data_IF_214939978730
#
_entry.id   IF_214939978730
#
_cell.length_a   1.000
_cell.length_b   1.000
_cell.length_c   1.000
_cell.angle_alpha   90.00
_cell.angle_beta   90.00
_cell.angle_gamma   90.00
#
_symmetry.space_group_name_H-M   'P 1'
#
loop_
_entity.id
_entity.type
_entity.pdbx_description
1 polymer ?
2 non-polymer ?
3 non-polymer ?
4 water ?
#
# COMPACT_ATOMS: atom_id res chain seq x y z
N UNK A 4 -21.66 4.57 22.39
CA UNK A 4 -20.59 3.68 21.79
C UNK A 4 -19.55 4.56 21.07
N UNK A 5 -18.33 4.74 21.62
CA UNK A 5 -17.40 5.76 21.12
C UNK A 5 -16.81 5.35 19.77
N UNK A 6 -16.48 6.32 18.92
CA UNK A 6 -15.86 6.03 17.61
C UNK A 6 -14.39 5.75 17.81
N UNK A 7 -13.80 4.79 17.07
CA UNK A 7 -12.44 4.40 17.32
C UNK A 7 -11.46 5.45 16.85
N UNK A 8 -10.31 5.49 17.55
CA UNK A 8 -9.15 6.34 17.23
C UNK A 8 -8.12 5.51 16.45
N UNK A 9 -8.21 4.19 16.56
CA UNK A 9 -7.26 3.25 15.92
C UNK A 9 -7.98 1.93 15.62
N UNK A 10 -7.63 1.32 14.49
CA UNK A 10 -8.16 -0.01 14.10
C UNK A 10 -6.96 -0.89 13.81
N UNK A 11 -7.21 -2.18 13.78
CA UNK A 11 -6.20 -3.09 13.24
C UNK A 11 -6.69 -3.68 11.93
N UNK A 12 -5.71 -3.84 11.05
CA UNK A 12 -5.93 -4.28 9.65
C UNK A 12 -5.04 -5.49 9.40
N UNK A 13 -5.63 -6.57 8.93
CA UNK A 13 -4.94 -7.76 8.43
C UNK A 13 -4.81 -7.67 6.92
N UNK A 14 -3.61 -7.84 6.42
CA UNK A 14 -3.31 -7.97 4.99
C UNK A 14 -2.79 -9.37 4.76
N UNK A 15 -3.41 -10.12 3.84
CA UNK A 15 -2.84 -11.38 3.40
C UNK A 15 -2.55 -11.36 1.93
N UNK A 16 -1.49 -12.00 1.51
CA UNK A 16 -1.22 -12.25 0.10
C UNK A 16 -0.85 -13.70 -0.07
N UNK A 17 -1.47 -14.35 -1.01
CA UNK A 17 -1.17 -15.76 -1.30
C UNK A 17 -1.34 -16.07 -2.77
N UNK A 18 -0.26 -16.52 -3.39
CA UNK A 18 -0.34 -17.07 -4.77
C UNK A 18 -0.65 -18.56 -4.56
N UNK A 19 -1.85 -18.94 -4.92
CA UNK A 19 -2.45 -20.28 -4.62
C UNK A 19 -1.96 -21.31 -5.65
N UNK A 20 -1.22 -20.93 -6.66
CA UNK A 20 -0.71 -21.94 -7.60
C UNK A 20 -1.78 -22.72 -8.30
N UNK A 21 -2.93 -22.10 -8.53
CA UNK A 21 -4.06 -22.70 -9.30
C UNK A 21 -4.51 -24.02 -8.63
N UNK A 22 -4.38 -24.14 -7.31
CA UNK A 22 -4.80 -25.34 -6.55
C UNK A 22 -5.77 -24.91 -5.49
N UNK A 23 -6.77 -25.73 -5.18
CA UNK A 23 -7.63 -25.40 -4.05
C UNK A 23 -6.83 -25.42 -2.75
N UNK A 24 -7.29 -24.62 -1.80
CA UNK A 24 -6.61 -24.56 -0.52
C UNK A 24 -6.86 -25.82 0.29
N UNK A 25 -6.06 -26.05 1.33
CA UNK A 25 -6.33 -27.15 2.25
C UNK A 25 -7.53 -26.80 3.14
N UNK A 26 -7.95 -27.77 3.94
CA UNK A 26 -9.19 -27.59 4.72
C UNK A 26 -9.02 -26.52 5.80
N UNK A 27 -7.86 -26.37 6.35
CA UNK A 27 -7.61 -25.39 7.42
C UNK A 27 -6.56 -24.38 6.98
N UNK A 28 -6.95 -23.11 7.03
CA UNK A 28 -6.01 -22.01 6.67
C UNK A 28 -5.98 -20.97 7.80
N UNK A 29 -6.48 -21.34 8.99
CA UNK A 29 -6.54 -20.39 10.10
C UNK A 29 -5.20 -19.80 10.52
N UNK A 30 -4.08 -20.52 10.38
CA UNK A 30 -2.74 -20.02 10.75
C UNK A 30 -2.46 -18.70 10.03
N UNK A 31 -2.94 -18.58 8.80
CA UNK A 31 -2.71 -17.36 7.98
C UNK A 31 -3.32 -16.16 8.72
N UNK A 32 -4.58 -16.26 9.12
CA UNK A 32 -5.32 -15.12 9.70
C UNK A 32 -4.87 -14.88 11.14
N UNK A 33 -4.23 -15.84 11.76
CA UNK A 33 -3.67 -15.70 13.11
C UNK A 33 -2.24 -15.20 13.07
N UNK A 34 -1.62 -14.96 11.92
CA UNK A 34 -0.22 -14.49 11.84
C UNK A 34 0.70 -15.46 12.59
N UNK A 35 0.56 -16.75 12.29
CA UNK A 35 1.37 -17.85 12.88
C UNK A 35 2.29 -18.44 11.81
N UNK A 36 3.55 -18.72 12.17
CA UNK A 36 4.47 -19.41 11.28
C UNK A 36 5.82 -18.84 11.51
N UNK A 37 6.44 -18.32 10.46
CA UNK A 37 7.79 -17.73 10.50
C UNK A 37 7.69 -16.20 10.47
N UNK A 38 8.74 -15.52 10.94
CA UNK A 38 8.88 -14.10 10.84
C UNK A 38 8.43 -13.43 12.09
N UNK A 39 7.81 -12.26 11.94
CA UNK A 39 7.29 -11.44 13.04
C UNK A 39 5.83 -11.85 13.25
N UNK A 40 5.60 -12.73 14.21
CA UNK A 40 4.33 -13.43 14.40
C UNK A 40 3.53 -12.77 15.52
N UNK A 41 2.26 -13.10 15.55
CA UNK A 41 1.32 -12.52 16.52
C UNK A 41 1.30 -13.38 17.79
N UNK A 42 1.21 -12.71 18.93
CA UNK A 42 1.18 -13.42 20.24
C UNK A 42 -0.09 -14.28 20.33
N UNK A 43 0.06 -15.48 20.90
CA UNK A 43 -1.06 -16.40 21.13
C UNK A 43 -2.18 -15.74 21.94
N UNK A 44 -1.83 -14.85 22.84
CA UNK A 44 -2.85 -14.22 23.70
C UNK A 44 -3.82 -13.34 22.93
N UNK A 45 -3.52 -13.05 21.66
CA UNK A 45 -4.40 -12.25 20.77
C UNK A 45 -5.26 -13.12 19.88
N UNK A 46 -5.19 -14.42 19.94
CA UNK A 46 -5.80 -15.25 18.88
C UNK A 46 -7.30 -15.01 18.75
N UNK A 47 -8.00 -14.71 19.84
CA UNK A 47 -9.47 -14.58 19.73
C UNK A 47 -9.84 -13.15 19.39
N UNK A 48 -8.92 -12.21 19.39
CA UNK A 48 -9.22 -10.78 19.18
C UNK A 48 -9.34 -10.57 17.67
N UNK A 49 -10.50 -10.22 17.14
CA UNK A 49 -10.62 -10.03 15.71
C UNK A 49 -9.89 -8.77 15.28
N UNK A 50 -9.28 -8.77 14.10
CA UNK A 50 -8.88 -7.53 13.44
C UNK A 50 -10.17 -6.82 13.03
N UNK A 51 -10.09 -5.52 12.84
CA UNK A 51 -11.24 -4.70 12.42
C UNK A 51 -11.58 -4.97 10.97
N UNK A 52 -10.55 -5.06 10.14
CA UNK A 52 -10.65 -5.24 8.66
C UNK A 52 -9.66 -6.32 8.27
N UNK A 53 -10.12 -7.24 7.42
CA UNK A 53 -9.24 -8.26 6.81
C UNK A 53 -9.26 -8.05 5.31
N UNK A 54 -8.08 -7.92 4.69
CA UNK A 54 -7.93 -7.71 3.25
C UNK A 54 -7.11 -8.85 2.74
N UNK A 55 -7.68 -9.62 1.81
CA UNK A 55 -7.13 -10.93 1.38
C UNK A 55 -6.86 -10.87 -0.12
N UNK A 56 -5.58 -10.80 -0.52
CA UNK A 56 -5.17 -10.82 -1.92
C UNK A 56 -4.75 -12.18 -2.32
N UNK A 57 -5.29 -12.70 -3.41
CA UNK A 57 -4.82 -13.97 -4.00
C UNK A 57 -4.37 -13.75 -5.42
N UNK A 58 -3.49 -14.60 -5.84
CA UNK A 58 -3.01 -14.71 -7.23
C UNK A 58 -3.09 -16.18 -7.60
N UNK A 59 -3.24 -16.45 -8.89
CA UNK A 59 -3.43 -17.83 -9.41
C UNK A 59 -4.52 -18.52 -8.58
N UNK A 60 -5.61 -17.78 -8.31
CA UNK A 60 -6.71 -18.27 -7.50
C UNK A 60 -7.69 -19.03 -8.39
N UNK A 61 -7.89 -20.34 -8.14
CA UNK A 61 -8.73 -21.19 -9.01
C UNK A 61 -10.19 -21.20 -8.59
N UNK A 62 -10.54 -20.57 -7.50
CA UNK A 62 -11.88 -20.68 -6.90
C UNK A 62 -12.79 -19.64 -7.50
N UNK A 63 -14.08 -19.89 -7.41
CA UNK A 63 -15.05 -18.83 -7.70
C UNK A 63 -15.01 -17.84 -6.52
N UNK A 64 -15.57 -16.66 -6.73
CA UNK A 64 -15.74 -15.71 -5.64
C UNK A 64 -16.55 -16.34 -4.51
N UNK A 65 -17.64 -17.03 -4.86
CA UNK A 65 -18.47 -17.66 -3.85
C UNK A 65 -17.68 -18.66 -3.04
N UNK A 66 -16.96 -19.52 -3.72
CA UNK A 66 -16.19 -20.56 -3.04
C UNK A 66 -15.19 -19.96 -2.05
N UNK A 67 -14.49 -18.93 -2.47
CA UNK A 67 -13.45 -18.33 -1.61
C UNK A 67 -14.09 -17.55 -0.47
N UNK A 68 -15.16 -16.83 -0.72
CA UNK A 68 -15.89 -16.13 0.36
C UNK A 68 -16.35 -17.12 1.43
N UNK A 69 -16.91 -18.25 1.01
CA UNK A 69 -17.32 -19.34 1.94
C UNK A 69 -16.16 -19.63 2.88
N UNK A 70 -15.01 -19.98 2.30
CA UNK A 70 -13.84 -20.43 3.06
C UNK A 70 -13.36 -19.32 3.96
N UNK A 71 -13.23 -18.11 3.44
CA UNK A 71 -12.72 -16.99 4.26
C UNK A 71 -13.66 -16.72 5.43
N UNK A 72 -14.93 -16.51 5.18
CA UNK A 72 -15.85 -16.15 6.26
C UNK A 72 -15.92 -17.23 7.33
N UNK A 73 -16.00 -18.50 6.91
CA UNK A 73 -16.01 -19.67 7.83
C UNK A 73 -14.76 -19.63 8.70
N UNK A 74 -13.58 -19.43 8.09
CA UNK A 74 -12.27 -19.46 8.79
C UNK A 74 -12.26 -18.35 9.86
N UNK A 75 -12.69 -17.15 9.53
CA UNK A 75 -12.72 -16.06 10.50
C UNK A 75 -13.75 -16.37 11.58
N UNK A 76 -14.92 -16.87 11.22
CA UNK A 76 -15.95 -17.14 12.26
C UNK A 76 -15.41 -18.19 13.22
N UNK A 77 -14.70 -19.19 12.73
CA UNK A 77 -14.10 -20.22 13.61
C UNK A 77 -13.08 -19.59 14.56
N UNK A 78 -12.24 -18.69 14.09
CA UNK A 78 -11.19 -18.08 14.94
C UNK A 78 -11.86 -17.19 15.97
N UNK A 79 -12.81 -16.37 15.56
CA UNK A 79 -13.22 -15.18 16.34
C UNK A 79 -14.63 -15.30 16.89
N UNK A 80 -15.45 -16.23 16.38
CA UNK A 80 -16.91 -16.33 16.68
C UNK A 80 -17.65 -15.07 16.21
N UNK A 81 -17.08 -14.34 15.26
CA UNK A 81 -17.70 -13.16 14.61
C UNK A 81 -17.98 -13.53 13.17
N UNK A 82 -19.16 -13.16 12.73
CA UNK A 82 -19.57 -13.28 11.33
C UNK A 82 -19.27 -11.95 10.62
N UNK A 83 -18.24 -11.95 9.78
CA UNK A 83 -17.76 -10.71 9.14
C UNK A 83 -18.70 -10.32 8.01
N UNK A 84 -18.76 -9.06 7.71
CA UNK A 84 -19.50 -8.54 6.56
C UNK A 84 -18.54 -8.40 5.38
N UNK A 85 -19.04 -8.65 4.19
CA UNK A 85 -18.25 -8.48 2.97
C UNK A 85 -18.35 -7.04 2.53
N UNK A 86 -17.25 -6.30 2.54
CA UNK A 86 -17.16 -4.91 2.10
C UNK A 86 -17.05 -4.91 0.59
N UNK A 87 -16.18 -5.74 0.03
CA UNK A 87 -15.90 -5.73 -1.41
C UNK A 87 -15.22 -7.01 -1.81
N UNK A 88 -15.41 -7.39 -3.06
CA UNK A 88 -14.64 -8.48 -3.68
C UNK A 88 -14.47 -8.10 -5.13
N UNK A 89 -13.30 -8.24 -5.66
CA UNK A 89 -13.02 -7.89 -7.08
C UNK A 89 -11.99 -8.84 -7.65
N UNK A 90 -12.22 -9.34 -8.83
CA UNK A 90 -11.39 -10.33 -9.48
C UNK A 90 -11.02 -9.89 -10.86
N UNK A 91 -9.76 -9.95 -11.23
CA UNK A 91 -9.27 -9.82 -12.63
C UNK A 91 -8.58 -11.14 -12.93
N UNK A 92 -9.09 -11.90 -13.87
CA UNK A 92 -8.54 -13.21 -14.24
C UNK A 92 -8.44 -14.05 -12.98
N UNK A 93 -7.25 -14.39 -12.50
CA UNK A 93 -7.05 -15.18 -11.28
C UNK A 93 -6.41 -14.35 -10.18
N UNK A 94 -6.56 -13.04 -10.24
CA UNK A 94 -6.08 -12.08 -9.23
C UNK A 94 -7.27 -11.53 -8.49
N UNK A 95 -7.32 -11.66 -7.18
CA UNK A 95 -8.55 -11.33 -6.45
C UNK A 95 -8.23 -10.58 -5.17
N UNK A 96 -9.12 -9.73 -4.78
CA UNK A 96 -9.07 -9.02 -3.48
C UNK A 96 -10.42 -9.16 -2.81
N UNK A 97 -10.43 -9.49 -1.52
CA UNK A 97 -11.61 -9.57 -0.66
C UNK A 97 -11.38 -8.66 0.53
N UNK A 98 -12.35 -7.82 0.87
CA UNK A 98 -12.30 -7.03 2.10
C UNK A 98 -13.48 -7.42 2.97
N UNK A 99 -13.14 -7.79 4.19
CA UNK A 99 -14.13 -8.20 5.20
C UNK A 99 -13.99 -7.28 6.40
N UNK A 100 -15.10 -6.95 7.03
CA UNK A 100 -15.08 -6.05 8.20
C UNK A 100 -15.96 -6.57 9.30
N UNK A 101 -15.59 -6.26 10.56
CA UNK A 101 -16.48 -6.51 11.72
C UNK A 101 -17.86 -5.92 11.44
N UNK A 102 -18.94 -6.60 11.87
CA UNK A 102 -20.28 -6.04 11.66
C UNK A 102 -20.48 -4.68 12.34
N UNK A 103 -19.79 -4.38 13.41
CA UNK A 103 -19.96 -3.06 14.08
C UNK A 103 -19.44 -1.92 13.20
N UNK A 104 -18.63 -2.22 12.18
CA UNK A 104 -18.06 -1.22 11.28
C UNK A 104 -18.90 -0.96 10.03
N UNK A 105 -19.98 -1.71 9.85
CA UNK A 105 -20.76 -1.63 8.61
C UNK A 105 -21.18 -0.19 8.29
N UNK A 106 -21.65 0.54 9.30
CA UNK A 106 -22.18 1.91 9.09
C UNK A 106 -21.10 2.97 9.31
N UNK A 107 -19.84 2.54 9.45
CA UNK A 107 -18.65 3.43 9.45
C UNK A 107 -17.97 3.41 8.08
N UNK A 108 -18.33 2.48 7.22
CA UNK A 108 -17.65 2.25 5.91
C UNK A 108 -18.53 2.77 4.79
N UNK A 109 -17.99 3.54 3.88
CA UNK A 109 -18.76 4.10 2.77
C UNK A 109 -17.84 4.34 1.60
N UNK A 110 -18.37 4.81 0.51
CA UNK A 110 -17.58 5.20 -0.67
C UNK A 110 -16.72 4.04 -1.12
N UNK A 111 -17.28 2.86 -1.24
CA UNK A 111 -16.49 1.67 -1.60
C UNK A 111 -16.28 1.73 -3.09
N UNK A 112 -15.02 1.65 -3.52
CA UNK A 112 -14.60 1.61 -4.95
C UNK A 112 -13.79 0.35 -5.21
N UNK A 113 -13.90 -0.20 -6.41
CA UNK A 113 -13.07 -1.30 -6.88
C UNK A 113 -12.59 -0.96 -8.27
N UNK A 114 -11.42 -1.48 -8.63
CA UNK A 114 -10.92 -1.31 -10.01
C UNK A 114 -9.85 -2.35 -10.25
N UNK A 115 -9.44 -2.46 -11.50
CA UNK A 115 -8.34 -3.34 -11.88
C UNK A 115 -7.53 -2.66 -12.98
N UNK A 116 -6.30 -3.09 -13.13
CA UNK A 116 -5.40 -2.70 -14.20
C UNK A 116 -4.83 -3.97 -14.78
N UNK A 117 -4.87 -4.09 -16.08
CA UNK A 117 -4.22 -5.15 -16.87
C UNK A 117 -2.87 -4.65 -17.34
N UNK A 118 -1.76 -5.29 -16.98
CA UNK A 118 -0.43 -4.81 -17.42
C UNK A 118 0.00 -5.44 -18.75
N UNK A 119 1.01 -4.87 -19.40
CA UNK A 119 1.60 -5.50 -20.61
C UNK A 119 0.85 -5.14 -21.88
N UNK A 120 1.34 -5.65 -23.02
CA UNK A 120 0.79 -5.38 -24.40
C UNK A 120 0.93 -6.69 -25.20
N UNK A 121 -0.13 -7.10 -25.91
CA UNK A 121 -0.17 -8.28 -26.82
C UNK A 121 0.24 -9.56 -26.05
N UNK A 122 1.39 -10.17 -26.40
CA UNK A 122 2.07 -11.29 -25.67
C UNK A 122 1.89 -11.17 -24.15
N UNK A 123 2.30 -10.02 -23.58
CA UNK A 123 2.46 -9.79 -22.12
C UNK A 123 1.14 -9.30 -21.50
N UNK A 124 0.08 -9.07 -22.30
CA UNK A 124 -1.29 -8.79 -21.77
C UNK A 124 -2.07 -10.10 -21.70
N UNK A 125 -2.63 -10.42 -20.53
CA UNK A 125 -3.64 -11.49 -20.43
C UNK A 125 -3.59 -12.26 -19.13
N UNK A 126 -2.54 -12.09 -18.32
CA UNK A 126 -2.70 -12.68 -16.96
C UNK A 126 -2.18 -11.87 -15.75
N UNK A 127 -1.33 -10.86 -15.98
CA UNK A 127 -0.72 -10.04 -14.90
C UNK A 127 -1.49 -8.72 -14.75
N UNK A 128 -1.45 -8.14 -13.56
CA UNK A 128 -2.08 -6.87 -13.30
C UNK A 128 -2.40 -6.71 -11.87
N UNK A 129 -3.40 -5.92 -11.57
CA UNK A 129 -3.73 -5.62 -10.19
C UNK A 129 -5.20 -5.43 -10.00
N UNK A 130 -5.71 -5.69 -8.81
CA UNK A 130 -7.06 -5.31 -8.39
C UNK A 130 -6.91 -4.43 -7.17
N UNK A 131 -7.88 -3.60 -6.91
CA UNK A 131 -7.85 -2.77 -5.70
C UNK A 131 -9.20 -2.42 -5.19
N UNK A 132 -9.22 -1.97 -3.95
CA UNK A 132 -10.41 -1.55 -3.23
C UNK A 132 -10.05 -0.29 -2.47
N UNK A 133 -10.96 0.67 -2.43
CA UNK A 133 -10.85 1.78 -1.46
C UNK A 133 -12.18 2.03 -0.80
N UNK A 134 -12.13 2.67 0.35
CA UNK A 134 -13.34 3.12 1.04
C UNK A 134 -12.94 4.12 2.08
N UNK A 135 -13.96 4.76 2.64
CA UNK A 135 -13.82 5.62 3.82
C UNK A 135 -14.19 4.80 5.04
N UNK A 136 -13.40 4.88 6.09
CA UNK A 136 -13.70 4.40 7.42
C UNK A 136 -13.84 5.64 8.27
N UNK A 137 -15.06 6.01 8.62
CA UNK A 137 -15.30 7.34 9.25
C UNK A 137 -14.50 8.41 8.48
N UNK A 138 -13.63 9.18 9.13
CA UNK A 138 -12.94 10.31 8.50
C UNK A 138 -11.70 9.89 7.75
N UNK A 139 -11.39 8.60 7.64
CA UNK A 139 -10.08 8.12 7.15
C UNK A 139 -10.29 7.38 5.84
N UNK A 140 -9.49 7.69 4.85
CA UNK A 140 -9.54 6.99 3.54
C UNK A 140 -8.53 5.86 3.55
N UNK A 141 -8.94 4.71 3.07
CA UNK A 141 -8.11 3.48 3.02
C UNK A 141 -8.10 2.93 1.60
N UNK A 142 -6.91 2.59 1.13
CA UNK A 142 -6.76 1.98 -0.18
C UNK A 142 -5.94 0.72 -0.09
N UNK A 143 -6.27 -0.26 -0.91
CA UNK A 143 -5.66 -1.60 -0.91
C UNK A 143 -5.45 -2.05 -2.33
N UNK A 144 -4.25 -2.47 -2.65
CA UNK A 144 -3.87 -2.93 -4.01
C UNK A 144 -3.25 -4.31 -3.88
N UNK A 145 -3.78 -5.26 -4.62
CA UNK A 145 -3.19 -6.60 -4.81
C UNK A 145 -2.69 -6.72 -6.23
N UNK A 146 -1.40 -6.77 -6.43
CA UNK A 146 -0.81 -6.90 -7.77
C UNK A 146 -0.11 -8.22 -7.94
N UNK A 147 -0.21 -8.81 -9.11
CA UNK A 147 0.57 -9.95 -9.58
C UNK A 147 1.44 -9.40 -10.70
N UNK A 148 2.70 -9.16 -10.44
CA UNK A 148 3.63 -8.55 -11.39
C UNK A 148 4.32 -9.62 -12.25
N UNK A 149 4.99 -9.17 -13.30
CA UNK A 149 5.65 -10.04 -14.26
C UNK A 149 6.64 -10.92 -13.52
N UNK A 150 6.71 -12.19 -13.93
CA UNK A 150 7.60 -13.22 -13.35
C UNK A 150 8.96 -13.21 -14.04
N UNK A 151 9.89 -13.92 -13.41
CA UNK A 151 11.18 -14.20 -14.04
C UNK A 151 12.26 -13.37 -13.41
N UNK A 152 13.39 -14.00 -13.08
CA UNK A 152 14.50 -13.29 -12.43
C UNK A 152 15.05 -12.13 -13.25
N UNK A 153 14.99 -12.22 -14.59
CA UNK A 153 15.64 -11.22 -15.49
C UNK A 153 14.73 -10.02 -15.73
N UNK A 154 13.50 -10.03 -15.20
CA UNK A 154 12.46 -9.03 -15.58
C UNK A 154 12.16 -8.02 -14.48
N UNK A 155 13.15 -7.64 -13.72
CA UNK A 155 12.86 -6.64 -12.66
C UNK A 155 12.39 -5.32 -13.28
N UNK A 156 12.95 -4.92 -14.41
CA UNK A 156 12.55 -3.64 -15.02
C UNK A 156 11.09 -3.68 -15.45
N UNK A 157 10.66 -4.82 -15.99
CA UNK A 157 9.23 -5.01 -16.36
C UNK A 157 8.37 -4.87 -15.11
N UNK A 158 8.78 -5.48 -14.00
CA UNK A 158 8.01 -5.35 -12.76
C UNK A 158 7.89 -3.89 -12.40
N UNK A 159 8.99 -3.15 -12.50
CA UNK A 159 8.95 -1.72 -12.15
C UNK A 159 7.97 -0.99 -13.07
N UNK A 160 7.98 -1.35 -14.34
CA UNK A 160 7.04 -0.74 -15.30
C UNK A 160 5.60 -1.12 -14.92
N UNK A 161 5.39 -2.38 -14.59
CA UNK A 161 4.05 -2.82 -14.16
C UNK A 161 3.59 -1.94 -12.98
N UNK A 162 4.44 -1.78 -11.97
CA UNK A 162 4.13 -0.92 -10.84
C UNK A 162 3.66 0.47 -11.30
N UNK A 163 4.41 1.11 -12.20
CA UNK A 163 4.04 2.50 -12.61
C UNK A 163 2.71 2.46 -13.36
N UNK A 164 2.49 1.48 -14.24
CA UNK A 164 1.17 1.43 -14.88
C UNK A 164 0.04 1.25 -13.87
N UNK A 165 0.22 0.39 -12.87
CA UNK A 165 -0.86 0.19 -11.90
C UNK A 165 -1.12 1.50 -11.14
N UNK A 166 -0.02 2.11 -10.71
CA UNK A 166 0.01 3.37 -9.92
C UNK A 166 -0.74 4.46 -10.68
N UNK A 167 -0.53 4.51 -11.99
CA UNK A 167 -1.13 5.55 -12.86
C UNK A 167 -2.60 5.29 -13.10
N UNK A 168 -2.97 4.04 -13.39
CA UNK A 168 -4.25 3.77 -14.06
C UNK A 168 -5.27 3.19 -13.13
N UNK A 169 -4.92 2.79 -11.91
CA UNK A 169 -5.93 2.24 -11.02
C UNK A 169 -6.76 3.38 -10.48
N UNK A 170 -8.05 3.34 -10.70
CA UNK A 170 -8.97 4.45 -10.38
C UNK A 170 -9.75 4.17 -9.12
N UNK A 171 -9.15 4.53 -8.01
CA UNK A 171 -9.73 4.32 -6.67
C UNK A 171 -9.81 5.66 -5.97
N UNK A 172 -10.57 5.72 -4.90
CA UNK A 172 -10.66 6.92 -4.07
C UNK A 172 -11.40 8.04 -4.74
N UNK A 173 -11.20 9.25 -4.24
CA UNK A 173 -12.04 10.42 -4.58
C UNK A 173 -11.65 10.93 -5.95
N UNK A 174 -12.55 10.77 -6.93
CA UNK A 174 -12.27 11.22 -8.33
C UNK A 174 -12.06 12.73 -8.40
N UNK A 175 -12.49 13.53 -7.42
CA UNK A 175 -12.22 14.99 -7.42
C UNK A 175 -10.76 15.28 -7.19
N UNK A 176 -9.98 14.30 -6.67
CA UNK A 176 -8.53 14.48 -6.46
C UNK A 176 -7.83 14.24 -7.78
N UNK A 177 -8.23 14.99 -8.82
CA UNK A 177 -7.87 14.64 -10.19
C UNK A 177 -6.39 14.68 -10.46
N UNK A 178 -5.55 15.56 -9.88
CA UNK A 178 -4.11 15.53 -10.15
C UNK A 178 -3.37 14.37 -9.50
N UNK A 179 -4.04 13.65 -8.61
CA UNK A 179 -3.38 12.69 -7.69
C UNK A 179 -3.66 11.27 -8.09
N UNK A 180 -2.61 10.46 -8.09
CA UNK A 180 -2.70 9.01 -8.27
C UNK A 180 -2.98 8.35 -6.94
N UNK A 181 -3.09 7.01 -6.95
CA UNK A 181 -3.41 6.30 -5.70
C UNK A 181 -2.33 6.50 -4.64
N UNK A 182 -1.10 6.88 -4.99
CA UNK A 182 -0.08 7.06 -3.96
C UNK A 182 -0.29 8.33 -3.14
N UNK A 183 -1.29 9.15 -3.46
CA UNK A 183 -1.65 10.33 -2.67
C UNK A 183 -3.11 10.36 -2.28
N UNK A 184 -3.96 9.43 -2.68
CA UNK A 184 -5.40 9.60 -2.43
C UNK A 184 -5.83 9.09 -1.05
N UNK A 185 -5.00 8.37 -0.31
CA UNK A 185 -5.45 7.68 0.89
C UNK A 185 -4.64 8.03 2.11
N UNK A 186 -5.32 8.13 3.24
CA UNK A 186 -4.63 8.26 4.53
C UNK A 186 -3.62 7.11 4.67
N UNK A 187 -4.10 5.90 4.36
CA UNK A 187 -3.28 4.68 4.43
C UNK A 187 -3.50 3.91 3.14
N UNK A 188 -2.41 3.58 2.46
CA UNK A 188 -2.46 2.74 1.25
C UNK A 188 -1.63 1.49 1.51
N UNK A 189 -2.19 0.32 1.30
CA UNK A 189 -1.46 -0.95 1.45
C UNK A 189 -1.35 -1.55 0.08
N UNK A 190 -0.15 -1.93 -0.33
CA UNK A 190 0.11 -2.52 -1.64
C UNK A 190 0.82 -3.83 -1.42
N UNK A 191 0.25 -4.91 -1.88
CA UNK A 191 0.73 -6.27 -1.59
C UNK A 191 0.52 -7.12 -2.81
N UNK A 192 1.01 -8.34 -2.77
CA UNK A 192 0.79 -9.29 -3.82
C UNK A 192 1.97 -10.15 -4.10
N UNK A 193 1.87 -10.91 -5.19
CA UNK A 193 3.02 -11.59 -5.78
C UNK A 193 3.75 -10.61 -6.66
N UNK A 194 4.61 -9.82 -6.02
CA UNK A 194 5.36 -8.80 -6.72
C UNK A 194 6.47 -9.42 -7.55
N UNK A 195 6.88 -10.66 -7.25
CA UNK A 195 7.69 -11.47 -8.16
C UNK A 195 9.13 -10.99 -8.26
N UNK A 196 9.58 -10.14 -7.38
CA UNK A 196 11.03 -9.81 -7.34
C UNK A 196 11.76 -10.98 -6.68
N UNK A 197 12.97 -11.21 -7.20
CA UNK A 197 13.75 -12.41 -6.91
C UNK A 197 15.04 -12.08 -6.17
N UNK A 198 15.63 -13.10 -5.62
CA UNK A 198 17.00 -13.00 -5.04
C UNK A 198 17.96 -13.19 -6.19
N UNK A 199 18.68 -12.15 -6.56
CA UNK A 199 19.52 -12.12 -7.79
C UNK A 199 20.94 -12.59 -7.43
N UNK A 200 21.10 -13.90 -7.34
CA UNK A 200 22.38 -14.58 -7.14
C UNK A 200 22.50 -15.56 -8.29
N UNK A 201 23.73 -16.03 -8.60
CA UNK A 201 23.90 -16.96 -9.72
C UNK A 201 23.16 -18.27 -9.47
N UNK A 202 22.64 -18.88 -10.54
CA UNK A 202 21.80 -20.11 -10.44
C UNK A 202 22.59 -21.29 -9.85
N UNK A 203 23.92 -21.31 -10.03
CA UNK A 203 24.81 -22.36 -9.47
C UNK A 203 25.08 -22.11 -7.97
N UNK A 204 24.56 -21.02 -7.40
CA UNK A 204 24.52 -20.84 -5.93
C UNK A 204 23.23 -21.40 -5.31
N UNK A 205 22.39 -22.10 -6.06
CA UNK A 205 21.07 -22.56 -5.55
C UNK A 205 21.24 -23.34 -4.27
N UNK A 206 22.15 -24.29 -4.21
CA UNK A 206 22.23 -25.16 -3.03
C UNK A 206 22.78 -24.35 -1.87
N UNK A 207 23.69 -23.43 -2.14
CA UNK A 207 24.22 -22.54 -1.10
C UNK A 207 23.06 -21.74 -0.51
N UNK A 208 22.22 -21.20 -1.37
CA UNK A 208 21.06 -20.39 -0.87
C UNK A 208 20.18 -21.25 0.04
N UNK A 209 19.87 -22.47 -0.39
CA UNK A 209 19.05 -23.40 0.39
C UNK A 209 19.66 -23.64 1.77
N UNK A 210 20.97 -23.85 1.83
CA UNK A 210 21.63 -24.12 3.14
C UNK A 210 21.56 -22.85 4.00
N UNK A 211 21.67 -21.64 3.43
CA UNK A 211 21.49 -20.42 4.22
C UNK A 211 20.07 -20.34 4.81
N UNK A 212 19.06 -20.70 3.98
CA UNK A 212 17.66 -20.69 4.46
C UNK A 212 17.50 -21.69 5.60
N UNK A 213 18.09 -22.87 5.49
CA UNK A 213 17.96 -23.88 6.57
C UNK A 213 18.61 -23.44 7.87
N UNK A 214 19.60 -22.57 7.79
CA UNK A 214 20.26 -21.99 8.97
C UNK A 214 19.56 -20.74 9.45
N UNK A 215 18.50 -20.35 8.75
CA UNK A 215 17.78 -19.09 9.06
C UNK A 215 18.72 -17.89 8.99
N UNK A 216 19.61 -17.88 8.00
CA UNK A 216 20.59 -16.81 7.81
C UNK A 216 20.18 -16.09 6.55
N UNK A 217 19.35 -15.07 6.69
CA UNK A 217 18.77 -14.40 5.50
C UNK A 217 19.55 -13.18 5.04
N UNK A 218 20.54 -12.67 5.78
CA UNK A 218 21.14 -11.35 5.49
C UNK A 218 21.80 -11.34 4.12
N UNK A 219 22.58 -12.33 3.73
CA UNK A 219 23.30 -12.35 2.43
C UNK A 219 22.31 -12.65 1.30
N UNK A 220 21.11 -13.12 1.62
CA UNK A 220 20.07 -13.25 0.58
C UNK A 220 19.31 -11.92 0.40
N UNK A 221 18.89 -11.30 1.50
CA UNK A 221 18.11 -10.05 1.44
C UNK A 221 18.94 -8.96 0.79
N UNK A 222 20.27 -8.98 0.92
CA UNK A 222 21.12 -7.97 0.29
C UNK A 222 21.03 -8.07 -1.24
N UNK A 223 20.54 -9.20 -1.78
CA UNK A 223 20.38 -9.38 -3.23
C UNK A 223 18.91 -9.42 -3.65
N UNK A 224 17.99 -9.16 -2.72
CA UNK A 224 16.55 -9.13 -3.09
C UNK A 224 16.33 -7.93 -4.00
N UNK A 225 15.74 -8.21 -5.16
CA UNK A 225 15.55 -7.16 -6.17
C UNK A 225 14.60 -6.08 -5.70
N UNK A 226 13.60 -6.39 -4.89
CA UNK A 226 12.70 -5.31 -4.47
C UNK A 226 13.45 -4.35 -3.53
N UNK A 227 14.19 -4.87 -2.57
CA UNK A 227 14.97 -4.01 -1.67
C UNK A 227 16.01 -3.22 -2.46
N UNK A 228 16.68 -3.80 -3.43
CA UNK A 228 17.75 -3.06 -4.15
C UNK A 228 17.13 -2.06 -5.09
N UNK A 229 16.04 -2.39 -5.78
CA UNK A 229 15.37 -1.43 -6.67
C UNK A 229 14.80 -0.27 -5.85
N UNK A 230 14.23 -0.56 -4.68
CA UNK A 230 13.70 0.51 -3.78
C UNK A 230 14.85 1.42 -3.36
N UNK A 231 16.00 0.85 -2.98
CA UNK A 231 17.12 1.67 -2.46
C UNK A 231 17.68 2.53 -3.60
N UNK A 232 17.53 2.11 -4.86
CA UNK A 232 17.96 2.92 -6.02
C UNK A 232 16.85 3.86 -6.53
N UNK A 233 15.73 3.88 -5.83
CA UNK A 233 14.58 4.75 -6.14
C UNK A 233 14.04 4.42 -7.52
N UNK A 234 13.98 3.14 -7.86
CA UNK A 234 13.42 2.70 -9.16
C UNK A 234 11.97 2.28 -9.05
N UNK A 235 11.45 2.05 -7.85
CA UNK A 235 10.10 1.49 -7.64
C UNK A 235 9.67 1.74 -6.21
N UNK A 236 8.38 1.83 -5.96
CA UNK A 236 7.85 1.95 -4.60
C UNK A 236 8.49 3.10 -3.81
N UNK A 237 8.69 4.20 -4.49
CA UNK A 237 9.24 5.39 -3.81
C UNK A 237 8.27 5.81 -2.72
N UNK A 238 8.79 6.06 -1.54
CA UNK A 238 8.05 6.56 -0.37
C UNK A 238 7.14 5.54 0.25
N UNK A 239 7.30 4.28 -0.09
CA UNK A 239 6.60 3.19 0.65
C UNK A 239 7.49 2.59 1.71
N UNK A 240 6.86 1.92 2.66
CA UNK A 240 7.51 1.22 3.79
C UNK A 240 7.33 -0.29 3.63
N UNK A 241 8.27 -1.08 4.15
CA UNK A 241 8.10 -2.51 4.29
C UNK A 241 8.74 -2.88 5.63
N UNK A 242 8.08 -3.75 6.38
CA UNK A 242 8.65 -4.30 7.63
C UNK A 242 9.84 -5.20 7.28
N UNK A 243 10.84 -5.28 8.16
CA UNK A 243 11.99 -6.15 7.97
C UNK A 243 11.50 -7.58 7.77
N UNK A 244 12.08 -8.26 6.80
CA UNK A 244 11.77 -9.66 6.51
C UNK A 244 12.59 -10.57 7.40
N UNK A 245 11.93 -11.44 8.12
CA UNK A 245 12.59 -12.37 9.07
C UNK A 245 12.05 -13.78 8.89
N UNK A 246 11.42 -14.04 7.77
CA UNK A 246 10.86 -15.34 7.36
C UNK A 246 11.62 -15.81 6.13
N UNK A 247 11.59 -17.11 5.94
CA UNK A 247 12.23 -17.72 4.76
C UNK A 247 11.56 -17.30 3.48
N UNK A 248 12.30 -17.31 2.36
CA UNK A 248 11.69 -17.11 1.05
C UNK A 248 10.42 -17.94 0.91
N UNK A 249 9.41 -17.32 0.29
CA UNK A 249 8.08 -17.93 0.19
C UNK A 249 7.83 -18.66 -1.12
N UNK A 250 8.83 -18.69 -1.97
CA UNK A 250 8.75 -19.29 -3.30
C UNK A 250 10.13 -19.83 -3.61
N UNK A 251 10.30 -20.89 -4.42
CA UNK A 251 9.30 -21.78 -4.98
C UNK A 251 9.39 -23.13 -4.30
N UNK A 252 8.36 -23.59 -3.66
CA UNK A 252 8.33 -24.85 -2.87
C UNK A 252 7.76 -25.96 -3.74
N UNK A 253 8.26 -27.17 -3.48
CA UNK A 253 7.52 -28.40 -3.84
C UNK A 253 6.20 -28.37 -3.09
N UNK A 254 5.12 -28.70 -3.77
CA UNK A 254 3.82 -28.76 -3.09
C UNK A 254 3.72 -29.91 -2.10
N UNK A 255 2.94 -29.75 -1.05
CA UNK A 255 2.51 -30.76 -0.05
C UNK A 255 3.59 -30.97 1.02
N UNK A 256 4.70 -30.27 0.92
CA UNK A 256 5.67 -30.16 2.03
C UNK A 256 6.12 -28.70 2.10
N UNK A 257 6.93 -28.30 3.09
CA UNK A 257 7.76 -27.07 2.95
C UNK A 257 9.24 -27.42 3.09
N UNK A 258 9.58 -28.69 2.90
CA UNK A 258 10.96 -29.15 3.19
C UNK A 258 11.88 -28.91 1.99
N UNK A 259 11.30 -28.61 0.81
CA UNK A 259 12.04 -28.58 -0.44
C UNK A 259 11.67 -27.35 -1.23
N UNK A 260 12.69 -26.64 -1.61
CA UNK A 260 12.63 -25.60 -2.65
C UNK A 260 12.85 -26.24 -4.01
N UNK A 261 11.95 -26.05 -4.94
CA UNK A 261 12.01 -26.59 -6.31
C UNK A 261 12.47 -25.47 -7.21
N UNK A 262 13.75 -25.35 -7.45
CA UNK A 262 14.32 -24.22 -8.17
C UNK A 262 14.80 -24.55 -9.58
N UNK A 263 14.93 -25.84 -9.90
CA UNK A 263 15.56 -26.28 -11.18
C UNK A 263 14.65 -25.93 -12.36
N UNK A 264 15.26 -25.70 -13.52
CA UNK A 264 14.50 -25.40 -14.74
C UNK A 264 13.76 -26.66 -15.20
N UNK A 265 12.54 -26.43 -15.62
CA UNK A 265 11.66 -27.50 -16.15
C UNK A 265 10.87 -26.97 -17.34
N UNK A 266 10.31 -27.88 -18.17
CA UNK A 266 9.42 -27.38 -19.24
C UNK A 266 8.28 -26.55 -18.65
N UNK A 267 7.73 -26.97 -17.51
CA UNK A 267 6.60 -26.27 -16.84
C UNK A 267 7.01 -24.83 -16.44
N UNK A 268 8.30 -24.56 -16.25
CA UNK A 268 8.74 -23.19 -15.91
C UNK A 268 9.26 -22.43 -17.12
N UNK A 269 9.06 -22.93 -18.37
CA UNK A 269 9.67 -22.27 -19.51
C UNK A 269 11.17 -22.39 -19.49
N UNK A 270 11.67 -23.44 -18.87
CA UNK A 270 13.12 -23.67 -18.74
C UNK A 270 13.78 -22.51 -17.98
N UNK A 271 13.08 -22.00 -16.97
CA UNK A 271 13.59 -20.93 -16.07
C UNK A 271 13.92 -21.54 -14.71
N UNK A 272 15.02 -21.07 -14.12
CA UNK A 272 15.31 -21.34 -12.71
C UNK A 272 14.46 -20.39 -11.87
N UNK A 273 14.04 -20.93 -10.76
CA UNK A 273 13.30 -20.17 -9.73
C UNK A 273 14.07 -20.33 -8.43
N UNK A 274 15.16 -19.60 -8.29
CA UNK A 274 15.90 -19.59 -7.00
C UNK A 274 14.95 -19.12 -5.92
N UNK A 275 15.12 -19.60 -4.68
CA UNK A 275 14.27 -19.17 -3.58
C UNK A 275 14.25 -17.65 -3.46
N UNK A 276 13.03 -17.10 -3.37
CA UNK A 276 12.79 -15.67 -3.44
C UNK A 276 11.64 -15.24 -2.53
N UNK A 277 11.71 -13.99 -2.14
CA UNK A 277 10.60 -13.33 -1.42
C UNK A 277 9.67 -12.67 -2.46
N UNK A 278 8.92 -13.51 -3.18
CA UNK A 278 8.00 -12.97 -4.20
C UNK A 278 6.86 -12.20 -3.58
N UNK A 279 6.43 -12.56 -2.39
CA UNK A 279 5.11 -12.29 -1.81
C UNK A 279 5.25 -11.28 -0.68
N UNK A 280 4.74 -10.06 -0.87
CA UNK A 280 5.18 -8.91 -0.09
C UNK A 280 4.01 -8.05 0.31
N UNK A 281 4.18 -7.27 1.38
CA UNK A 281 3.24 -6.24 1.83
C UNK A 281 4.01 -4.97 2.08
N UNK A 282 3.62 -3.90 1.46
CA UNK A 282 4.17 -2.56 1.63
C UNK A 282 3.05 -1.58 1.93
N UNK A 283 3.41 -0.45 2.51
CA UNK A 283 2.38 0.55 2.78
C UNK A 283 2.94 1.95 2.64
N UNK A 284 2.02 2.91 2.53
CA UNK A 284 2.35 4.33 2.47
C UNK A 284 1.22 5.05 3.18
N UNK A 285 1.50 5.79 4.22
CA UNK A 285 0.52 6.56 4.98
C UNK A 285 0.91 8.03 4.92
N UNK A 286 -0.08 8.89 5.03
CA UNK A 286 0.19 10.34 5.08
C UNK A 286 1.11 10.64 6.25
N UNK A 287 1.87 11.76 6.12
CA UNK A 287 2.82 12.11 7.17
C UNK A 287 2.15 12.23 8.53
N UNK A 288 2.83 11.74 9.56
CA UNK A 288 2.44 11.92 10.99
C UNK A 288 1.09 11.31 11.29
N UNK A 289 0.69 10.27 10.53
CA UNK A 289 -0.46 9.44 10.92
C UNK A 289 0.12 8.17 11.53
N UNK A 290 -0.49 7.70 12.59
CA UNK A 290 -0.08 6.48 13.27
C UNK A 290 -0.28 5.29 12.33
N UNK A 291 0.78 4.53 12.14
CA UNK A 291 0.71 3.22 11.44
C UNK A 291 1.86 2.40 11.96
N UNK A 292 1.57 1.26 12.50
CA UNK A 292 2.62 0.37 13.07
C UNK A 292 2.34 -1.05 12.62
N UNK A 293 3.35 -1.65 12.00
CA UNK A 293 3.28 -3.07 11.64
C UNK A 293 3.44 -3.93 12.88
N UNK A 294 2.44 -4.78 13.13
CA UNK A 294 2.40 -5.67 14.31
C UNK A 294 2.91 -7.06 13.96
N UNK A 295 2.84 -7.49 12.69
CA UNK A 295 3.23 -8.84 12.27
C UNK A 295 3.60 -8.75 10.80
N UNK A 296 4.54 -9.58 10.40
CA UNK A 296 4.92 -9.73 8.98
C UNK A 296 5.65 -11.05 8.86
N UNK A 297 5.01 -12.04 8.23
CA UNK A 297 5.55 -13.37 8.20
C UNK A 297 4.88 -14.27 7.24
N UNK A 298 5.21 -15.52 7.27
CA UNK A 298 4.66 -16.52 6.35
C UNK A 298 4.16 -17.71 7.15
N UNK A 299 3.15 -18.41 6.64
CA UNK A 299 2.69 -19.64 7.29
C UNK A 299 3.63 -20.77 6.90
N UNK A 300 3.61 -21.80 7.76
CA UNK A 300 4.44 -22.99 7.58
C UNK A 300 3.59 -24.21 7.29
N UNK A 301 2.27 -24.16 7.48
CA UNK A 301 1.43 -25.37 7.48
C UNK A 301 0.41 -25.35 6.33
N UNK A 302 0.53 -24.44 5.36
CA UNK A 302 -0.41 -24.36 4.21
C UNK A 302 0.45 -24.65 2.98
N UNK A 303 0.27 -25.82 2.37
CA UNK A 303 1.30 -26.41 1.46
C UNK A 303 0.72 -26.77 0.09
N UNK A 304 -0.48 -26.31 -0.25
CA UNK A 304 -1.12 -26.70 -1.52
C UNK A 304 -0.48 -26.00 -2.71
N UNK A 305 0.13 -24.84 -2.47
CA UNK A 305 0.74 -24.02 -3.49
C UNK A 305 2.26 -24.16 -3.50
N UNK A 306 2.89 -23.72 -4.55
CA UNK A 306 4.34 -23.51 -4.60
C UNK A 306 4.77 -22.20 -3.92
N UNK A 307 3.83 -21.39 -3.46
CA UNK A 307 4.09 -20.26 -2.58
C UNK A 307 3.48 -20.50 -1.22
N UNK A 308 4.12 -20.00 -0.17
CA UNK A 308 3.47 -19.90 1.15
C UNK A 308 2.71 -18.60 1.28
N UNK A 309 1.57 -18.61 1.93
CA UNK A 309 0.89 -17.36 2.29
C UNK A 309 1.76 -16.44 3.14
N UNK A 310 1.55 -15.15 2.96
CA UNK A 310 2.21 -14.09 3.73
C UNK A 310 1.13 -13.32 4.45
N UNK A 311 1.38 -12.95 5.69
CA UNK A 311 0.51 -12.10 6.51
C UNK A 311 1.25 -10.86 6.95
N UNK A 312 0.53 -9.78 7.09
CA UNK A 312 0.98 -8.59 7.78
C UNK A 312 -0.18 -7.99 8.53
N UNK A 313 0.05 -7.45 9.71
CA UNK A 313 -1.00 -6.73 10.44
C UNK A 313 -0.49 -5.39 10.86
N UNK A 314 -1.44 -4.46 10.97
CA UNK A 314 -1.15 -3.06 11.26
C UNK A 314 -2.13 -2.49 12.26
N UNK A 315 -1.62 -1.61 13.11
CA UNK A 315 -2.46 -0.69 13.92
C UNK A 315 -2.43 0.66 13.19
N UNK A 316 -3.60 1.16 12.74
CA UNK A 316 -3.73 2.33 11.87
C UNK A 316 -4.62 3.35 12.57
N UNK A 317 -4.11 4.57 12.63
CA UNK A 317 -4.86 5.69 13.14
C UNK A 317 -6.03 6.02 12.25
N UNK A 318 -7.19 6.30 12.86
CA UNK A 318 -8.39 6.73 12.13
C UNK A 318 -9.00 7.90 12.89
N UNK A 319 -9.80 8.65 12.18
CA UNK A 319 -10.48 9.82 12.74
C UNK A 319 -11.97 9.67 12.57
N UNK A 320 -12.70 10.52 13.30
CA UNK A 320 -14.18 10.58 13.34
C UNK A 320 -14.73 11.22 12.07
N UNK A 321 -16.03 11.08 11.85
CA UNK A 321 -16.79 11.93 10.89
C UNK A 321 -17.26 13.20 11.59
N UNK A 322 -16.44 14.24 11.66
CA UNK A 322 -16.62 15.44 12.49
C UNK A 322 -17.73 16.34 11.97
N UNK A 323 -18.59 16.79 12.91
CA UNK A 323 -19.62 17.81 12.66
C UNK A 323 -19.38 18.94 13.64
N UNK A 324 -19.43 20.16 13.13
CA UNK A 324 -19.48 21.36 14.00
C UNK A 324 -20.77 22.12 13.68
N UNK A 325 -21.03 23.18 14.45
CA UNK A 325 -22.19 24.07 14.23
C UNK A 325 -22.02 24.80 12.88
N UNK A 326 -20.77 24.94 12.42
CA UNK A 326 -20.45 25.63 11.14
C UNK A 326 -20.31 24.52 10.08
N UNK A 327 -19.09 24.10 9.72
CA UNK A 327 -18.92 23.07 8.71
C UNK A 327 -19.18 21.67 9.31
N UNK A 328 -19.46 20.67 8.47
CA UNK A 328 -19.67 20.80 7.01
C UNK A 328 -20.88 21.66 6.61
N UNK A 329 -20.81 22.22 5.41
CA UNK A 329 -21.88 23.07 4.86
C UNK A 329 -21.56 24.52 4.79
N UNK A 330 -20.46 24.92 5.44
CA UNK A 330 -19.96 26.30 5.44
C UNK A 330 -18.52 26.25 5.94
N UNK A 331 -17.88 27.40 5.91
CA UNK A 331 -16.53 27.58 6.47
C UNK A 331 -16.66 27.95 7.94
N UNK A 332 -15.57 27.88 8.68
CA UNK A 332 -15.54 28.28 10.11
C UNK A 332 -14.46 29.35 10.19
N UNK A 333 -14.83 30.62 10.31
CA UNK A 333 -13.89 31.75 10.13
C UNK A 333 -12.89 31.81 11.29
N UNK A 334 -12.97 30.95 12.31
CA UNK A 334 -11.94 30.92 13.39
C UNK A 334 -10.78 30.03 12.98
N UNK A 335 -10.89 29.39 11.82
CA UNK A 335 -9.78 28.61 11.20
C UNK A 335 -9.20 29.25 9.94
N UNK A 336 -7.88 29.09 9.75
CA UNK A 336 -7.20 29.50 8.49
C UNK A 336 -5.87 28.76 8.37
N UNK A 337 -5.50 28.53 7.13
CA UNK A 337 -4.18 27.96 6.77
C UNK A 337 -3.48 28.90 5.81
N UNK A 338 -2.34 29.41 6.22
CA UNK A 338 -1.52 30.29 5.37
C UNK A 338 -0.24 29.56 5.01
N UNK A 339 0.02 29.44 3.70
CA UNK A 339 1.31 28.96 3.14
C UNK A 339 2.16 30.19 2.78
N UNK A 340 3.27 30.39 3.49
CA UNK A 340 4.20 31.56 3.50
C UNK A 340 5.55 31.22 2.85
N UNK A 341 6.06 32.08 1.96
CA UNK A 341 7.47 32.01 1.48
C UNK A 341 7.72 30.59 0.93
N UNK A 342 6.82 30.14 0.13
CA UNK A 342 6.94 28.77 -0.39
C UNK A 342 7.65 28.81 -1.73
N UNK A 343 8.32 27.71 -2.03
CA UNK A 343 8.84 27.55 -3.39
C UNK A 343 8.92 26.07 -3.72
N UNK A 344 8.69 25.83 -4.99
CA UNK A 344 8.88 24.49 -5.56
C UNK A 344 10.19 24.46 -6.31
N UNK A 345 10.91 23.38 -6.15
CA UNK A 345 12.14 23.07 -6.90
C UNK A 345 11.78 21.94 -7.84
N UNK A 346 11.86 22.14 -9.14
CA UNK A 346 11.42 21.10 -10.08
C UNK A 346 12.58 20.61 -10.93
N UNK A 347 12.58 19.34 -11.27
CA UNK A 347 13.60 18.73 -12.16
C UNK A 347 13.31 18.97 -13.65
N UNK A 348 12.15 19.48 -14.01
CA UNK A 348 11.75 19.77 -15.42
C UNK A 348 12.66 20.77 -16.12
N UNK A 349 12.77 20.62 -17.45
CA UNK A 349 13.47 21.59 -18.31
C UNK A 349 12.47 22.55 -18.97
N UNK A 350 11.16 22.31 -18.83
CA UNK A 350 10.14 23.16 -19.49
C UNK A 350 10.22 24.59 -18.91
N UNK A 351 9.69 25.59 -19.60
CA UNK A 351 9.76 27.01 -19.11
C UNK A 351 8.36 27.65 -19.04
N UNK A 352 7.28 26.85 -19.01
CA UNK A 352 5.90 27.30 -18.67
C UNK A 352 5.94 28.03 -17.31
N UNK A 353 4.92 28.84 -17.08
CA UNK A 353 4.56 29.27 -15.72
C UNK A 353 3.85 28.11 -15.01
N UNK A 354 3.89 28.16 -13.70
CA UNK A 354 3.23 27.12 -12.87
C UNK A 354 2.33 27.77 -11.84
N UNK A 355 1.28 27.04 -11.49
CA UNK A 355 0.38 27.38 -10.37
C UNK A 355 0.20 26.16 -9.49
N UNK A 356 -0.27 26.41 -8.28
CA UNK A 356 -0.56 25.31 -7.34
C UNK A 356 -2.05 25.03 -7.24
N UNK A 357 -2.39 23.79 -6.93
CA UNK A 357 -3.72 23.45 -6.38
C UNK A 357 -3.53 22.83 -5.01
N UNK A 358 -4.37 23.24 -4.08
CA UNK A 358 -4.45 22.73 -2.70
C UNK A 358 -5.75 21.94 -2.61
N UNK A 359 -5.65 20.66 -2.31
CA UNK A 359 -6.79 19.78 -2.14
C UNK A 359 -6.82 19.20 -0.74
N UNK A 360 -7.98 19.24 -0.13
CA UNK A 360 -8.13 18.64 1.19
C UNK A 360 -9.60 18.52 1.54
N UNK A 361 -9.94 17.44 2.23
CA UNK A 361 -11.28 17.21 2.83
C UNK A 361 -11.65 18.34 3.79
N UNK A 362 -10.66 19.06 4.36
CA UNK A 362 -10.96 20.17 5.28
C UNK A 362 -11.39 21.44 4.53
N UNK A 363 -11.37 21.44 3.20
CA UNK A 363 -11.82 22.58 2.37
C UNK A 363 -13.13 22.23 1.70
N UNK A 364 -13.95 23.23 1.40
CA UNK A 364 -15.22 22.97 0.68
C UNK A 364 -14.91 22.54 -0.75
N UNK A 365 -13.83 23.02 -1.34
CA UNK A 365 -13.34 22.59 -2.66
C UNK A 365 -11.88 23.01 -2.82
N UNK A 366 -11.27 22.47 -3.84
CA UNK A 366 -9.82 22.73 -4.01
C UNK A 366 -9.61 24.21 -4.35
N UNK A 367 -8.41 24.66 -4.06
CA UNK A 367 -8.00 26.10 -4.21
C UNK A 367 -6.84 26.17 -5.20
N UNK A 368 -6.98 27.06 -6.18
CA UNK A 368 -5.97 27.27 -7.25
C UNK A 368 -5.25 28.59 -7.00
N UNK A 369 -3.92 28.56 -6.88
CA UNK A 369 -3.07 29.74 -6.61
C UNK A 369 -2.93 30.53 -7.90
N UNK A 370 -2.39 31.74 -7.73
CA UNK A 370 -1.81 32.52 -8.84
C UNK A 370 -0.57 31.79 -9.33
N UNK A 371 -0.07 32.20 -10.48
CA UNK A 371 1.21 31.67 -10.99
C UNK A 371 2.37 32.11 -10.10
N UNK A 372 3.34 31.24 -9.95
CA UNK A 372 4.60 31.55 -9.27
C UNK A 372 5.54 32.32 -10.17
N UNK A 373 6.66 32.72 -9.61
CA UNK A 373 7.77 33.41 -10.32
C UNK A 373 8.93 32.44 -10.51
N UNK A 374 9.23 32.13 -11.76
CA UNK A 374 10.32 31.19 -12.11
C UNK A 374 11.69 31.86 -11.92
N UNK A 375 12.63 31.17 -11.31
CA UNK A 375 14.06 31.57 -11.27
C UNK A 375 14.88 30.34 -11.62
N UNK A 376 16.13 30.51 -12.00
CA UNK A 376 17.10 29.41 -12.23
C UNK A 376 17.81 29.09 -10.89
N UNK A 377 17.79 27.81 -10.46
CA UNK A 377 18.61 27.28 -9.37
C UNK A 377 20.08 27.21 -9.75
N UNK A 378 20.98 27.23 -8.76
CA UNK A 378 22.45 27.34 -8.96
C UNK A 378 23.02 26.08 -9.62
N UNK A 379 22.34 24.93 -9.51
CA UNK A 379 22.85 23.62 -10.01
C UNK A 379 22.01 23.18 -11.22
N UNK A 380 21.32 24.11 -11.92
CA UNK A 380 20.63 23.85 -13.21
C UNK A 380 19.10 23.80 -13.12
N UNK A 381 18.49 23.88 -11.92
CA UNK A 381 17.08 23.48 -11.65
C UNK A 381 16.11 24.64 -11.94
N UNK A 382 14.81 24.32 -12.02
CA UNK A 382 13.77 25.38 -11.97
C UNK A 382 13.31 25.56 -10.52
N UNK A 383 13.32 26.80 -10.03
CA UNK A 383 12.74 27.18 -8.72
C UNK A 383 11.53 28.03 -9.03
N UNK A 384 10.37 27.67 -8.50
CA UNK A 384 9.13 28.45 -8.69
C UNK A 384 8.80 29.07 -7.35
N UNK A 385 8.88 30.40 -7.28
CA UNK A 385 8.66 31.16 -6.01
C UNK A 385 7.21 31.62 -5.92
N UNK A 386 6.57 31.39 -4.78
CA UNK A 386 5.18 31.87 -4.57
C UNK A 386 5.10 33.06 -3.59
N UNK A 387 6.16 33.31 -2.84
CA UNK A 387 6.24 34.46 -1.94
C UNK A 387 5.20 34.37 -0.84
N UNK A 388 4.45 35.45 -0.62
CA UNK A 388 3.35 35.54 0.37
C UNK A 388 2.05 35.75 -0.41
N UNK A 389 2.04 35.31 -1.67
CA UNK A 389 0.97 35.57 -2.66
C UNK A 389 -0.14 34.52 -2.48
N UNK A 390 0.13 33.41 -1.77
CA UNK A 390 -0.75 32.21 -1.84
C UNK A 390 -2.08 32.47 -1.15
N UNK A 391 -3.18 31.94 -1.71
CA UNK A 391 -4.51 32.17 -1.14
C UNK A 391 -4.57 31.63 0.28
N UNK A 392 -5.21 32.35 1.19
CA UNK A 392 -5.45 31.86 2.58
C UNK A 392 -6.51 30.75 2.50
N UNK A 393 -6.24 29.55 3.04
CA UNK A 393 -7.20 28.42 2.91
C UNK A 393 -8.20 28.47 4.07
N UNK A 394 -9.46 28.29 3.73
CA UNK A 394 -10.57 28.46 4.71
C UNK A 394 -11.14 27.09 5.05
N UNK A 395 -10.77 26.49 6.20
CA UNK A 395 -11.25 25.15 6.53
C UNK A 395 -12.71 25.23 6.98
N UNK A 396 -13.39 24.11 6.87
CA UNK A 396 -14.86 23.99 7.18
C UNK A 396 -15.07 23.95 8.69
N UNK A 397 -14.04 23.53 9.43
CA UNK A 397 -14.09 23.29 10.90
C UNK A 397 -12.80 23.82 11.49
N UNK A 398 -12.89 24.60 12.56
CA UNK A 398 -11.76 25.33 13.18
C UNK A 398 -11.22 24.57 14.38
N UNK A 399 -11.98 23.61 14.88
CA UNK A 399 -11.65 22.90 16.12
C UNK A 399 -10.29 22.24 15.92
N UNK A 400 -9.31 22.46 16.79
CA UNK A 400 -7.98 21.88 16.58
C UNK A 400 -8.00 20.37 16.69
N UNK A 401 -8.92 19.78 17.42
CA UNK A 401 -9.08 18.29 17.47
C UNK A 401 -9.39 17.72 16.09
N UNK A 402 -9.99 18.49 15.23
CA UNK A 402 -10.22 18.07 13.82
C UNK A 402 -9.03 18.55 13.00
N UNK A 403 -8.69 19.84 13.04
CA UNK A 403 -7.85 20.44 11.96
C UNK A 403 -6.45 19.89 12.04
N UNK A 404 -5.91 19.63 13.23
CA UNK A 404 -4.52 19.18 13.37
C UNK A 404 -4.37 17.75 12.83
N UNK A 405 -5.47 17.04 12.61
CA UNK A 405 -5.43 15.68 12.04
C UNK A 405 -5.53 15.70 10.52
N UNK A 406 -5.62 16.84 9.86
CA UNK A 406 -5.85 16.90 8.42
C UNK A 406 -4.54 17.02 7.66
N UNK A 407 -4.69 16.92 6.36
CA UNK A 407 -3.57 16.99 5.41
C UNK A 407 -3.96 17.80 4.21
N UNK A 408 -2.98 18.49 3.65
CA UNK A 408 -3.17 19.26 2.41
C UNK A 408 -2.37 18.59 1.31
N UNK A 409 -3.05 18.14 0.26
CA UNK A 409 -2.41 17.68 -0.97
C UNK A 409 -2.09 18.89 -1.86
N UNK A 410 -0.91 18.89 -2.42
CA UNK A 410 -0.43 19.98 -3.31
C UNK A 410 -0.08 19.39 -4.67
N UNK A 411 -0.61 20.00 -5.72
CA UNK A 411 -0.16 19.74 -7.08
C UNK A 411 0.40 21.02 -7.66
N UNK A 412 1.54 20.93 -8.34
CA UNK A 412 2.06 22.07 -9.13
C UNK A 412 1.78 21.76 -10.58
N UNK A 413 1.03 22.67 -11.22
CA UNK A 413 0.54 22.47 -12.60
C UNK A 413 1.07 23.52 -13.56
N UNK A 414 1.34 23.07 -14.78
CA UNK A 414 1.69 23.97 -15.91
C UNK A 414 0.49 24.84 -16.28
N UNK A 415 0.72 26.14 -16.36
CA UNK A 415 -0.29 27.08 -16.93
C UNK A 415 -0.60 26.74 -18.38
N UNK A 416 0.38 26.25 -19.14
CA UNK A 416 0.25 26.01 -20.60
C UNK A 416 -0.61 24.77 -20.84
N UNK A 417 -0.46 23.71 -20.05
CA UNK A 417 -1.12 22.42 -20.34
C UNK A 417 -2.13 22.03 -19.25
N UNK A 418 -2.07 22.66 -18.07
CA UNK A 418 -2.86 22.27 -16.86
C UNK A 418 -2.49 20.85 -16.41
N UNK A 419 -1.44 20.42 -16.77
CA UNK A 419 -1.00 19.07 -16.35
C UNK A 419 -0.15 19.21 -15.08
N UNK A 420 -0.30 18.29 -14.12
CA UNK A 420 0.54 18.26 -12.89
C UNK A 420 1.95 17.81 -13.22
N UNK A 421 2.93 18.60 -12.74
CA UNK A 421 4.33 18.23 -12.80
C UNK A 421 4.80 17.63 -11.49
N UNK A 422 3.99 17.66 -10.43
CA UNK A 422 4.40 17.09 -9.15
C UNK A 422 3.30 17.21 -8.13
N UNK A 423 3.24 16.20 -7.30
CA UNK A 423 2.23 16.02 -6.25
C UNK A 423 2.91 15.70 -4.95
N UNK A 424 2.40 16.25 -3.86
CA UNK A 424 2.90 15.99 -2.51
C UNK A 424 1.85 16.20 -1.45
N UNK A 425 2.23 16.07 -0.19
CA UNK A 425 1.27 16.11 0.91
C UNK A 425 1.94 16.76 2.12
N UNK A 426 1.23 17.66 2.75
CA UNK A 426 1.64 18.36 4.00
C UNK A 426 0.72 18.00 5.14
N UNK A 427 1.27 17.55 6.25
CA UNK A 427 0.46 17.33 7.47
C UNK A 427 0.19 18.66 8.19
N UNK A 428 -1.00 18.76 8.77
CA UNK A 428 -1.35 19.88 9.67
C UNK A 428 -1.13 19.51 11.13
N UNK A 429 -0.45 18.39 11.40
CA UNK A 429 -0.15 17.93 12.78
C UNK A 429 1.07 18.70 13.32
N UNK A 430 0.91 20.02 13.49
CA UNK A 430 2.02 20.95 13.74
C UNK A 430 2.44 20.94 15.21
N UNK A 431 3.66 21.38 15.43
CA UNK A 431 4.16 21.58 16.81
C UNK A 431 3.52 22.78 17.51
N UNK A 432 2.91 23.67 16.79
CA UNK A 432 2.35 24.94 17.31
C UNK A 432 1.32 25.49 16.36
N UNK A 433 0.34 26.24 16.84
CA UNK A 433 -0.57 27.03 16.02
C UNK A 433 -0.19 28.52 16.13
N UNK A 434 -0.66 29.31 15.18
CA UNK A 434 -0.48 30.78 15.21
C UNK A 434 1.01 31.08 15.13
N UNK A 435 1.81 30.16 14.57
CA UNK A 435 3.30 30.18 14.62
C UNK A 435 3.80 29.79 13.23
N UNK A 436 4.68 30.56 12.59
CA UNK A 436 5.23 30.14 11.28
C UNK A 436 6.17 28.97 11.53
N UNK A 437 5.95 27.88 10.79
CA UNK A 437 6.72 26.64 10.99
C UNK A 437 7.15 26.08 9.63
N UNK A 438 8.33 25.46 9.55
CA UNK A 438 8.75 24.92 8.26
C UNK A 438 7.84 23.74 7.83
N UNK A 439 7.62 23.69 6.52
CA UNK A 439 6.93 22.54 5.88
C UNK A 439 7.76 22.09 4.69
N UNK A 440 7.50 20.85 4.31
CA UNK A 440 8.30 20.16 3.28
C UNK A 440 7.48 18.98 2.78
N UNK A 441 7.49 18.79 1.46
CA UNK A 441 7.14 17.48 0.86
C UNK A 441 8.00 17.27 -0.37
N UNK A 442 8.40 16.03 -0.65
CA UNK A 442 8.87 15.70 -1.98
C UNK A 442 7.69 15.82 -2.93
N UNK A 443 7.99 16.02 -4.18
CA UNK A 443 6.96 16.01 -5.24
C UNK A 443 7.21 14.86 -6.19
N UNK A 444 6.17 14.12 -6.55
CA UNK A 444 6.31 13.03 -7.52
C UNK A 444 5.30 13.24 -8.62
N UNK A 445 5.54 12.57 -9.72
CA UNK A 445 4.55 12.50 -10.81
C UNK A 445 4.70 11.11 -11.41
N UNK A 446 3.55 10.43 -11.56
CA UNK A 446 3.55 8.99 -11.90
C UNK A 446 4.46 8.23 -10.95
N UNK A 447 4.49 8.64 -9.69
CA UNK A 447 5.24 7.95 -8.62
C UNK A 447 6.74 8.18 -8.68
N UNK A 448 7.26 8.94 -9.61
CA UNK A 448 8.70 9.22 -9.70
C UNK A 448 8.98 10.61 -9.17
N UNK A 449 10.16 10.77 -8.56
CA UNK A 449 10.53 12.08 -7.97
C UNK A 449 10.65 13.14 -9.06
N UNK A 450 9.99 14.25 -8.91
CA UNK A 450 10.07 15.36 -9.87
C UNK A 450 10.52 16.67 -9.21
N UNK A 451 10.63 16.72 -7.91
CA UNK A 451 10.94 17.99 -7.26
C UNK A 451 10.61 17.96 -5.80
N UNK A 452 10.51 19.13 -5.25
CA UNK A 452 10.26 19.38 -3.84
C UNK A 452 9.45 20.64 -3.67
N UNK A 453 8.73 20.70 -2.57
CA UNK A 453 7.96 21.89 -2.16
C UNK A 453 8.30 22.16 -0.72
N UNK A 454 8.69 23.41 -0.46
CA UNK A 454 9.09 23.78 0.94
C UNK A 454 8.70 25.22 1.19
N UNK A 455 8.58 25.52 2.47
CA UNK A 455 8.28 26.88 2.87
C UNK A 455 7.82 26.85 4.30
N UNK A 456 6.93 27.75 4.66
CA UNK A 456 6.40 27.79 6.03
C UNK A 456 4.89 27.80 5.97
N UNK A 457 4.33 27.41 7.11
CA UNK A 457 2.87 27.35 7.32
C UNK A 457 2.56 28.12 8.59
N UNK A 458 1.40 28.65 8.72
CA UNK A 458 0.86 29.31 9.93
C UNK A 458 -0.60 28.84 10.01
N UNK A 459 -0.97 28.05 10.99
CA UNK A 459 -2.31 27.45 11.16
C UNK A 459 -3.04 28.14 12.31
N UNK A 460 -4.21 28.70 12.00
CA UNK A 460 -5.15 29.25 13.00
C UNK A 460 -6.24 28.20 13.28
N UNK A 461 -6.42 27.83 14.55
CA UNK A 461 -7.53 26.97 14.97
C UNK A 461 -8.36 27.82 15.94
N UNK A 462 -9.48 27.30 16.38
CA UNK A 462 -10.36 27.98 17.38
C UNK A 462 -9.70 28.06 18.75
N UNK A 463 -8.62 27.34 19.01
CA UNK A 463 -7.98 27.38 20.35
C UNK A 463 -6.70 28.22 20.33
X LIG B 1 14.45 4.53 3.24
X LIG B 1 15.88 2.66 1.77
X LIG B 1 13.86 3.89 2.14
X LIG B 1 11.22 3.84 8.43
X LIG B 1 12.05 3.36 6.40
X LIG B 1 12.02 3.79 4.93
X LIG B 1 11.71 6.00 5.62
X LIG B 1 11.69 5.56 7.08
X LIG B 1 13.64 5.54 4.05
X LIG B 1 15.75 4.23 3.59
X LIG B 1 16.49 3.29 2.85
X LIG B 1 14.58 2.96 1.42
X LIG B 1 14.06 2.31 0.34
X LIG B 1 16.54 1.76 0.99
X LIG B 1 11.32 4.22 7.22
X LIG B 1 12.49 5.13 4.82
X LIG B 1 13.94 6.70 4.08
X LIG C 1 -21.56 -2.83 2.80
X LIG C 1 -19.77 -2.39 4.76
X LIG C 1 -20.91 -3.92 3.37
X LIG C 1 -21.66 -6.74 -2.08
X LIG C 1 -23.05 -5.43 -0.97
X LIG C 1 -23.23 -3.99 -0.50
X LIG C 1 -20.91 -3.95 0.04
X LIG C 1 -20.75 -5.29 -0.68
X LIG C 1 -22.59 -3.12 1.74
X LIG C 1 -21.34 -1.54 3.18
X LIG C 1 -20.40 -1.31 4.18
X LIG C 1 -20.00 -3.70 4.35
X LIG C 1 -19.34 -4.71 4.91
X LIG C 1 -18.88 -2.18 5.74
X LIG C 1 -21.79 -5.58 -1.57
X LIG C 1 -22.24 -3.69 0.49
X LIG C 1 -23.73 -2.91 2.07
X LIG D 1 -7.53 11.25 8.17
X LIG D 1 -8.06 10.29 9.21
X LIG D 1 -5.98 11.71 8.81
X LIG D 1 -8.31 12.80 8.42
X LIG E 1 -7.29 14.48 2.28
X LIG E 1 -7.90 15.68 2.92
X LIG E 1 -8.02 14.33 0.65
X LIG E 1 -5.75 15.00 1.68
X LIG F 1 5.05 12.76 0.15
X LIG F 1 3.64 12.38 -0.34
X LIG F 1 5.90 11.28 0.50
X LIG F 1 4.84 13.35 1.78
#
# INVERSE_FOLDING_TARGET
SMEQPEPDMITIFIGTWNMGNAPPPKKITSWFLSKGQGKTRDDSADYIPHDIYVIGTQEDPLSEKEWLEILKHSLQEITSVTFKTVAIHTLWNIRIVVLAKPEHENRISHICTDNVKTGIANTLGNKGAVGVSFMFNGTSLGFVNSHLTSGSEKKLRRNQNYMNILRFLALGDKKLSPFNITHRFTHLFWFGDLNYRVDLPTWEAETIIQKIKQQQYADLLSHDQLLTERREQKVFLHFEEEEITFAPTYRFERLTRDKYAYTKQKATGMKYNLPSWCDRVLWKSYPLVHVVCQSYGSTSDIMTSDHSPVFATFEAGVTSQFVSKNGPGTVDSQGQIEFLRCYATLKTKSQTKFYLEFHSSCLESFVKSQEGENEEGSEGELVVKFGETLPKLKPIISDPEYLLDQHILISIKSSDSDESYGEGCIALRLEATETQLPIYTPLTHHGELTGHFQGEIKLQTSQ
ELQ C10 C13 C15 C01 C03 C04 C06 C07 C08 C11 C12 C14 F16 F17 N02 N05 O09
ELQ C10 C13 C15 C01 C03 C04 C06 C07 C08 C11 C12 C14 F16 F17 N02 N05 O09
DMS S O C1 C2
DMS S O C1 C2
DMS S O C1 C2
#
